data_IF_423495748025
#
_entry.id   IF_423495748025
#
_cell.length_a   1.000
_cell.length_b   1.000
_cell.length_c   1.000
_cell.angle_alpha   90.00
_cell.angle_beta   90.00
_cell.angle_gamma   90.00
#
_symmetry.space_group_name_H-M   'P 1'
#
loop_
_entity.id
_entity.type
_entity.pdbx_description
1 polymer ?
#
# COMPACT_ATOMS: atom_id res chain seq x y z
N UNK A 1 -4.17 7.23 20.46
CA UNK A 1 -3.79 6.73 19.29
C UNK A 1 -3.13 7.78 17.90
N UNK A 2 -2.01 7.49 17.47
CA UNK A 2 -1.71 7.82 16.63
C UNK A 2 -1.46 7.05 14.98
N UNK A 3 -2.98 6.95 14.69
CA UNK A 3 -3.23 6.19 13.64
C UNK A 3 -2.93 6.51 12.44
N UNK A 4 -4.11 7.21 12.25
CA UNK A 4 -4.41 7.81 10.61
C UNK A 4 -4.26 9.24 10.52
N UNK A 5 -4.28 9.99 11.84
CA UNK A 5 -4.35 11.49 11.58
C UNK A 5 -2.65 11.60 11.54
N UNK A 6 -2.24 11.09 12.36
CA UNK A 6 -0.21 10.96 11.69
C UNK A 6 -0.10 10.91 10.68
N UNK A 7 -0.10 9.45 10.37
CA UNK A 7 0.05 9.46 9.00
C UNK A 7 -0.28 10.17 7.84
N UNK A 8 -1.80 10.85 7.86
CA UNK A 8 -2.17 11.72 6.55
C UNK A 8 -1.52 12.94 6.80
N UNK A 9 -1.01 13.63 8.17
CA UNK A 9 -0.15 15.18 7.94
C UNK A 9 1.16 14.48 8.04
N UNK A 10 1.59 13.70 7.88
CA UNK A 10 2.98 12.98 7.31
C UNK A 10 3.14 13.15 5.78
N UNK A 11 2.15 12.11 5.11
CA UNK A 11 1.68 12.54 3.85
C UNK A 11 2.28 13.84 3.38
N UNK A 12 1.17 14.76 3.89
CA UNK A 12 1.09 15.89 3.68
C UNK A 12 1.73 16.96 3.51
N UNK A 13 2.98 16.65 4.61
CA UNK A 13 4.00 17.23 4.52
C UNK A 13 5.38 16.64 3.35
N UNK A 14 5.04 16.05 2.99
CA UNK A 14 5.79 15.60 1.37
C UNK A 14 5.86 16.05 0.57
N UNK A 15 6.49 16.26 -0.51
CA UNK A 15 6.30 16.56 -2.08
C UNK A 15 5.13 15.60 -2.57
N UNK A 16 4.73 16.05 -3.56
CA UNK A 16 3.65 15.02 -4.14
C UNK A 16 4.66 13.77 -4.80
N UNK A 17 5.75 13.60 -5.32
CA UNK A 17 6.64 12.78 -5.54
C UNK A 17 7.07 11.73 -4.36
N UNK A 18 7.33 12.65 -3.52
CA UNK A 18 7.86 11.85 -2.02
C UNK A 18 6.71 11.06 -1.53
N UNK A 19 5.29 11.75 -1.64
CA UNK A 19 4.32 11.01 -1.23
C UNK A 19 3.69 9.61 -1.93
N UNK A 20 4.06 9.80 -3.28
CA UNK A 20 3.78 8.71 -4.17
C UNK A 20 5.07 7.60 -3.81
N UNK A 21 6.05 7.66 -3.88
CA UNK A 21 7.24 7.15 -3.51
C UNK A 21 6.84 6.29 -1.90
N UNK A 22 6.26 7.42 -1.19
CA UNK A 22 6.17 6.13 0.10
C UNK A 22 5.17 5.62 0.26
N UNK A 23 4.13 6.05 -0.19
CA UNK A 23 2.96 4.81 -0.11
C UNK A 23 3.11 4.06 -1.51
N UNK A 24 4.08 3.67 -2.36
CA UNK A 24 4.33 2.85 -3.18
C UNK A 24 4.54 1.21 -2.15
N UNK A 25 6.14 2.31 -1.93
CA UNK A 25 7.09 1.42 -0.84
C UNK A 25 6.11 0.81 0.53
N UNK A 26 4.73 1.52 1.04
CA UNK A 26 4.28 0.59 2.00
C UNK A 26 3.12 0.05 1.11
N UNK A 27 2.75 -0.10 0.15
CA UNK A 27 1.72 -0.99 -0.37
C UNK A 27 2.55 -2.81 -0.54
N UNK A 28 3.86 -2.15 -0.97
CA UNK A 28 4.99 -3.35 -1.31
C UNK A 28 5.25 -3.96 0.03
N UNK A 29 5.30 -3.10 0.82
CA UNK A 29 6.03 -4.12 2.44
C UNK A 29 4.88 -5.02 3.15
N UNK A 30 3.31 -3.85 2.81
CA UNK A 30 2.42 -4.51 3.56
C UNK A 30 1.80 -6.13 2.63
N UNK A 31 1.63 -5.74 1.32
CA UNK A 31 1.51 -6.98 0.34
C UNK A 31 2.53 -8.10 0.67
N UNK A 32 3.96 -7.75 0.75
CA UNK A 32 4.67 -8.92 1.18
C UNK A 32 4.52 -9.59 2.68
N UNK A 33 4.41 -9.10 3.69
CA UNK A 33 3.86 -9.28 4.58
C UNK A 33 2.49 -10.03 5.04
N UNK A 34 1.27 -9.70 3.91
CA UNK A 34 0.27 -10.63 4.08
C UNK A 34 0.93 -11.83 2.84
N UNK A 35 1.15 -11.83 1.54
CA UNK A 35 1.50 -12.80 0.73
C UNK A 35 2.17 -13.74 1.75
N UNK A 36 2.37 -14.03 2.92
CA UNK A 36 2.70 -15.46 3.82
C UNK A 36 1.76 -15.79 4.79
N UNK A 37 1.53 -16.95 5.30
CA UNK A 37 0.94 -17.52 6.48
C UNK A 37 1.99 -17.47 7.69
N UNK A 38 1.96 -16.07 8.36
CA UNK A 38 2.82 -16.00 9.70
C UNK A 38 2.82 -17.05 10.59
N UNK A 39 1.74 -18.20 10.28
CA UNK A 39 1.99 -19.41 11.09
C UNK A 39 2.82 -20.40 10.99
N UNK A 40 1.97 -20.69 9.78
CA UNK A 40 2.60 -21.81 8.91
C UNK A 40 4.15 -21.72 8.17
N UNK A 41 4.24 -20.17 8.00
CA UNK A 41 5.94 -19.87 7.50
C UNK A 41 5.70 -20.40 5.76
N UNK A 42 4.41 -20.43 5.15
CA UNK A 42 4.38 -20.44 3.96
C UNK A 42 3.70 -19.26 3.30
N UNK A 43 4.18 -19.75 1.47
CA UNK A 43 3.35 -18.82 0.91
C UNK A 43 1.93 -19.00 0.54
N UNK A 44 0.97 -18.20 1.28
CA UNK A 44 -0.39 -17.83 0.70
C UNK A 44 -0.62 -17.70 -1.07
N UNK A 45 -0.86 -18.97 -1.88
CA UNK A 45 -1.18 -19.35 -3.23
C UNK A 45 -2.13 -18.36 -3.45
N UNK A 46 -3.68 -18.64 -2.46
CA UNK A 46 -4.33 -18.06 -2.75
C UNK A 46 -4.10 -16.19 -3.41
N UNK A 47 -3.91 -15.58 -2.04
CA UNK A 47 -3.49 -14.68 -2.27
C UNK A 47 -2.52 -13.85 -3.57
N UNK A 48 -1.73 -14.40 -3.58
CA UNK A 48 -0.41 -14.23 -4.70
C UNK A 48 -1.60 -14.94 -6.13
N UNK A 49 -2.48 -15.67 -6.05
CA UNK A 49 -2.84 -15.86 -7.08
C UNK A 49 -4.10 -15.33 -7.97
N UNK A 50 -4.27 -13.92 -6.38
CA UNK A 50 -5.25 -12.96 -7.07
C UNK A 50 -5.02 -12.01 -7.89
N UNK A 51 -5.68 -11.74 -9.38
CA UNK A 51 -4.86 -11.01 -10.22
C UNK A 51 -4.66 -9.16 -9.63
N UNK A 52 -5.88 -8.65 -8.57
CA UNK A 52 -6.02 -7.36 -8.41
C UNK A 52 -4.40 -7.28 -7.06
N UNK A 53 -4.33 -8.86 -6.55
CA UNK A 53 -2.84 -8.60 -5.72
C UNK A 53 -1.55 -8.25 -6.49
N UNK A 54 -1.49 -9.28 -7.58
CA UNK A 54 -0.52 -9.52 -8.36
C UNK A 54 -0.24 -7.35 -9.21
N UNK A 55 -1.21 -7.13 -9.59
CA UNK A 55 -1.54 -5.73 -10.39
C UNK A 55 -1.00 -5.04 -9.29
N UNK A 56 -1.79 -4.64 -8.14
CA UNK A 56 -1.07 -4.09 -6.66
C UNK A 56 0.54 -3.93 -6.87
N UNK A 57 0.71 -5.26 -6.49
CA UNK A 57 2.13 -5.11 -6.54
C UNK A 57 3.24 -5.04 -7.10
N UNK A 58 2.95 -5.51 -8.62
CA UNK A 58 3.82 -4.82 -9.83
C UNK A 58 3.56 -3.21 -10.22
N UNK A 59 2.69 -2.80 -9.97
CA UNK A 59 2.64 -1.23 -9.71
C UNK A 59 3.13 -0.48 -8.89
N UNK A 60 2.83 -0.79 -7.74
CA UNK A 60 4.01 -0.42 -6.47
C UNK A 60 5.39 -0.77 -6.54
N UNK A 61 6.05 -1.95 -7.43
CA UNK A 61 7.39 -1.97 -7.67
C UNK A 61 7.60 -0.63 -8.91
N UNK A 62 7.26 -0.47 -9.67
CA UNK A 62 7.21 -0.13 -10.31
C UNK A 62 6.85 1.97 -10.11
N UNK A 63 6.51 2.00 -9.39
CA UNK A 63 6.63 3.56 -8.59
C UNK A 63 7.88 3.78 -7.45
N UNK A 64 7.64 2.58 -6.73
CA UNK A 64 8.83 2.59 -6.00
C UNK A 64 10.10 3.08 -6.54
N UNK A 65 10.76 2.73 -7.39
CA UNK A 65 11.83 2.44 -8.00
C UNK A 65 12.46 3.83 -9.40
N UNK A 66 11.26 4.23 -9.75
CA UNK A 66 11.85 5.54 -10.42
C UNK A 66 10.14 6.38 -10.79
N UNK A 67 10.03 7.79 -10.44
CA UNK A 67 8.85 8.59 -10.83
C UNK A 67 9.32 9.22 -12.15
N UNK A 68 9.52 8.74 -13.14
CA UNK A 68 9.83 9.01 -14.74
C UNK A 68 8.43 8.62 -14.77
N UNK A 69 8.09 9.84 -16.74
CA UNK A 69 6.78 9.79 -17.23
C UNK A 69 6.47 7.94 -17.97
N UNK A 70 7.47 7.10 -17.75
CA UNK A 70 7.16 6.00 -18.51
C UNK A 70 6.37 5.14 -17.01
N UNK A 71 6.80 5.49 -15.70
CA UNK A 71 6.30 4.50 -14.54
C UNK A 71 5.07 5.64 -14.91
N UNK A 72 4.79 7.13 -14.49
CA UNK A 72 3.58 7.58 -14.50
C UNK A 72 2.98 6.68 -15.69
N UNK A 73 3.42 6.76 -16.81
CA UNK A 73 2.12 6.11 -17.95
C UNK A 73 1.95 4.64 -17.61
N UNK A 74 2.77 3.59 -16.63
CA UNK A 74 2.19 2.64 -16.46
C UNK A 74 1.47 2.27 -15.09
N UNK A 75 1.68 3.76 -14.47
CA UNK A 75 0.36 3.47 -13.57
C UNK A 75 -0.46 4.12 -13.81
N UNK A 76 -0.87 4.56 -15.09
CA UNK A 76 -1.99 5.21 -15.76
C UNK A 76 -2.55 3.91 -15.89
N UNK A 77 -1.96 2.75 -16.88
CA UNK A 77 -2.48 1.61 -17.28
C UNK A 77 -2.72 0.51 -16.58
N UNK A 78 -2.21 0.38 -15.42
CA UNK A 78 -2.75 -0.06 -14.21
C UNK A 78 -3.33 0.07 -13.32
N UNK A 79 -3.84 1.33 -13.34
CA UNK A 79 -4.79 2.25 -12.72
C UNK A 79 -6.34 2.09 -13.42
N UNK A 80 -6.40 1.95 -15.20
CA UNK A 80 -7.55 1.71 -15.52
C UNK A 80 -7.77 0.02 -15.41
N UNK A 81 -6.56 -0.93 -15.26
CA UNK A 81 -6.94 -2.42 -15.38
C UNK A 81 -7.33 -2.37 -13.95
N UNK A 82 -7.11 -2.11 -12.63
CA UNK A 82 -7.47 -1.88 -11.47
C UNK A 82 -8.87 -1.89 -11.02
N UNK A 83 -9.51 -0.41 -11.75
CA UNK A 83 -10.70 0.02 -12.06
C UNK A 83 -11.57 -1.08 -12.01
N UNK A 84 -11.58 -1.57 -13.29
CA UNK A 84 -12.02 -2.68 -14.00
C UNK A 84 -12.57 -3.84 -12.87
N UNK A 85 -11.24 -4.41 -12.16
CA UNK A 85 -11.35 -5.14 -11.64
C UNK A 85 -12.00 -4.89 -10.30
N UNK A 86 -11.86 -3.76 -9.56
CA UNK A 86 -12.46 -3.68 -8.40
C UNK A 86 -13.80 -3.17 -8.77
N UNK A 87 -14.33 -2.70 -9.82
CA UNK A 87 -15.70 -2.86 -10.06
C UNK A 87 -16.17 -4.56 -10.05
N UNK A 88 -15.58 -5.37 -10.74
CA UNK A 88 -16.42 -6.58 -11.04
C UNK A 88 -16.00 -7.49 -10.19
N UNK A 89 -15.18 -7.32 -8.83
CA UNK A 89 -15.00 -8.24 -7.79
C UNK A 89 -14.76 -7.63 -6.44
N UNK A 90 -14.65 -6.10 -6.36
CA UNK A 90 -15.16 -5.90 -5.31
C UNK A 90 -13.94 -5.35 -4.74
N UNK A 91 -13.92 -4.48 -3.62
CA UNK A 91 -12.74 -3.59 -3.17
C UNK A 91 -12.59 -4.76 -1.20
N UNK A 92 -12.82 -5.86 -1.19
CA UNK A 92 -13.65 -6.63 -0.25
C UNK A 92 -11.68 -7.76 0.15
N UNK A 93 -11.62 -8.18 1.41
CA UNK A 93 -10.60 -8.41 1.63
C UNK A 93 -9.09 -7.88 0.86
N UNK A 94 -8.01 -8.96 1.57
CA UNK A 94 -6.99 -8.27 1.72
C UNK A 94 -6.33 -7.84 0.09
N UNK A 95 -6.43 -8.72 -1.12
CA UNK A 95 -6.55 -8.48 -2.46
C UNK A 95 -7.16 -6.87 -2.85
N UNK A 96 -8.23 -6.75 -2.19
CA UNK A 96 -9.24 -5.40 -2.49
C UNK A 96 -8.67 -4.55 -1.77
N UNK A 97 -7.95 -4.80 -0.63
CA UNK A 97 -7.42 -3.12 -0.39
C UNK A 97 -6.61 -3.12 -0.73
N UNK A 98 -5.55 -3.82 -1.15
CA UNK A 98 -4.46 -3.42 -1.65
C UNK A 98 -4.62 -2.80 -2.96
N UNK A 99 -5.47 -3.32 -3.76
CA UNK A 99 -5.74 -3.03 -5.46
C UNK A 99 -6.28 -1.70 -5.27
N UNK A 100 -7.31 -1.30 -3.91
CA UNK A 100 -7.41 -0.04 -3.80
C UNK A 100 -6.96 1.37 -4.09
N UNK A 101 -6.09 0.66 -2.61
CA UNK A 101 -4.64 1.48 -2.56
C UNK A 101 -4.01 1.67 -3.77
N UNK A 102 -3.80 0.84 -4.51
CA UNK A 102 -2.98 0.79 -5.84
C UNK A 102 -3.77 1.71 -7.05
N UNK A 103 -4.71 1.89 -7.09
CA UNK A 103 -5.81 2.39 -7.66
C UNK A 103 -6.30 4.41 -7.16
N UNK A 104 -5.54 4.48 -6.05
CA UNK A 104 -5.43 5.62 -5.16
C UNK A 104 -4.58 6.38 -6.04
N UNK A 105 -3.08 5.24 -5.68
CA UNK A 105 -1.98 5.61 -5.88
C UNK A 105 -1.58 5.93 -7.60
N UNK A 106 -2.06 5.24 -8.09
CA UNK A 106 -1.96 5.19 -9.51
C UNK A 106 -2.97 6.68 -10.26
N UNK A 107 -3.90 6.63 -9.43
CA UNK A 107 -4.70 8.48 -9.33
C UNK A 107 -3.58 9.79 -9.67
N UNK A 108 -3.09 9.63 -8.69
CA UNK A 108 -2.37 10.72 -7.71
C UNK A 108 -1.25 10.77 -8.77
N UNK A 109 -0.07 9.28 -9.29
CA UNK A 109 0.67 9.64 -10.31
C UNK A 109 0.56 10.29 -11.40
N UNK A 110 -0.60 10.00 -12.14
CA UNK A 110 -1.11 10.89 -12.88
C UNK A 110 -1.60 12.30 -12.87
N UNK A 111 -2.46 12.72 -11.52
CA UNK A 111 -1.97 14.15 -11.28
C UNK A 111 -1.08 15.39 -10.93
N UNK A 112 0.17 15.02 -11.11
CA UNK A 112 1.26 15.65 -10.67
C UNK A 112 1.21 16.83 -10.08
N UNK A 113 0.17 17.86 -10.31
CA UNK A 113 0.04 19.68 -9.95
C UNK A 113 -0.90 19.25 -9.32
N UNK A 114 -1.74 18.36 -8.78
CA UNK A 114 -2.52 18.07 -7.29
C UNK A 114 -1.60 17.77 -6.07
N UNK A 115 -1.87 18.27 -5.03
CA UNK A 115 -1.85 17.02 -3.50
C UNK A 115 -2.84 16.13 -3.38
N UNK A 116 -2.22 15.24 -3.89
CA UNK A 116 -3.33 13.88 -3.61
C UNK A 116 -3.00 13.89 -2.15
N UNK A 117 -4.37 13.50 -1.87
CA UNK A 117 -4.27 12.97 -0.26
C UNK A 117 -4.60 11.36 -0.43
N UNK A 118 -2.73 10.64 0.09
CA UNK A 118 -3.17 9.15 0.00
C UNK A 118 -3.38 8.89 1.76
N UNK A 119 -4.23 9.50 2.19
CA UNK A 119 -4.79 9.10 3.41
C UNK A 119 -5.94 7.73 3.46
N UNK A 120 -6.97 7.91 2.48
CA UNK A 120 -7.31 6.92 1.90
C UNK A 120 -6.83 5.27 2.02
N UNK A 121 -5.19 5.87 0.69
CA UNK A 121 -4.71 4.49 0.28
C UNK A 121 -3.50 3.81 1.52
N UNK A 122 -3.31 5.05 2.47
CA UNK A 122 -2.87 4.42 4.17
C UNK A 122 -3.63 3.94 4.94
N UNK A 123 -5.10 4.06 4.98
CA UNK A 123 -6.32 3.70 5.92
C UNK A 123 -6.59 1.82 5.19
N UNK A 124 -6.33 2.16 3.73
CA UNK A 124 -7.27 0.36 3.15
C UNK A 124 -5.48 -0.59 3.49
N UNK A 125 -4.11 0.01 3.83
CA UNK A 125 -3.16 -0.73 4.27
C UNK A 125 -3.26 -1.24 5.46
N UNK A 126 -4.11 -0.38 6.51
CA UNK A 126 -4.23 -1.13 7.93
C UNK A 126 -5.06 -2.21 7.58
N UNK A 127 -6.43 -1.32 7.00
CA UNK A 127 -7.13 -2.93 7.44
C UNK A 127 -6.58 -4.35 6.28
N UNK A 128 -6.00 -4.00 5.34
CA UNK A 128 -5.30 -5.20 5.02
C UNK A 128 -4.44 -6.12 6.05
N UNK A 129 -3.97 -5.38 6.72
CA UNK A 129 -2.58 -5.94 8.05
C UNK A 129 -3.66 -6.16 9.18
N UNK A 130 -4.95 -5.64 9.58
CA UNK A 130 -5.88 -5.83 10.24
C UNK A 130 -6.81 -7.83 9.96
N UNK A 131 -7.01 -7.29 8.52
CA UNK A 131 -7.82 -8.63 7.67
C UNK A 131 -6.85 -9.87 7.82
N UNK A 132 -5.29 -9.64 7.66
CA UNK A 132 -4.49 -10.91 7.67
C UNK A 132 -4.36 -11.22 9.35
N UNK A 133 -4.10 -10.38 10.17
CA UNK A 133 -3.90 -10.78 11.45
C UNK A 133 -5.23 -11.17 11.76
N UNK A 134 -6.26 -11.39 11.30
CA UNK A 134 -7.64 -12.44 12.00
C UNK A 134 -7.61 -13.46 11.09
N UNK A 135 -7.10 -13.35 10.13
CA UNK A 135 -7.89 -14.89 9.25
C UNK A 135 -6.30 -15.71 9.97
N UNK A 136 -5.35 -15.21 10.14
CA UNK A 136 -4.60 -16.06 10.64
C UNK A 136 -3.98 -16.35 12.48
N UNK A 137 -5.72 -15.66 13.05
CA UNK A 137 -5.75 -15.58 14.44
C UNK A 137 -4.30 -15.06 15.59
N UNK A 138 -3.99 -13.88 14.19
CA UNK A 138 -2.96 -12.69 14.93
C UNK A 138 -3.52 -11.71 16.49
N UNK A 139 -2.74 -11.13 17.48
CA UNK A 139 -3.25 -10.03 17.65
C UNK A 139 -3.11 -8.95 17.16
N UNK A 140 -4.23 -8.50 16.52
CA UNK A 140 -4.57 -7.20 15.82
C UNK A 140 -3.90 -6.43 15.84
N UNK A 141 -3.82 -5.80 17.52
CA UNK A 141 -3.18 -4.47 18.53
C UNK A 141 -1.74 -4.70 17.67
N UNK A 142 -1.12 -5.62 18.01
CA UNK A 142 0.27 -6.00 18.09
C UNK A 142 0.94 -5.93 16.43
N UNK A 143 -0.18 -6.84 15.67
CA UNK A 143 0.08 -6.41 13.89
C UNK A 143 0.03 -5.13 13.55
N UNK A 144 -0.81 -4.01 13.78
CA UNK A 144 -1.28 -2.21 13.36
C UNK A 144 -0.25 -1.99 14.44
N UNK A 145 0.36 -2.20 15.33
CA UNK A 145 1.53 -1.57 15.99
C UNK A 145 2.77 -1.49 15.49
N UNK A 146 2.63 -3.26 14.84
CA UNK A 146 4.19 -3.24 14.30
C UNK A 146 3.95 -2.37 12.92
N UNK A 147 2.57 -2.50 12.01
CA UNK A 147 2.91 -1.62 10.49
C UNK A 147 3.06 -0.23 11.10
N UNK A 148 2.41 0.69 11.94
CA UNK A 148 2.37 1.82 11.81
C UNK A 148 3.72 2.21 12.41
N UNK A 149 4.76 1.23 13.43
CA UNK A 149 5.96 1.61 13.65
C UNK A 149 6.92 1.47 12.08
N UNK A 150 6.53 0.43 11.36
CA UNK A 150 7.60 0.77 10.10
C UNK A 150 6.93 1.94 9.66
N UNK A 151 6.04 2.14 9.22
CA UNK A 151 5.80 3.65 8.69
C UNK A 151 6.77 4.90 9.34
N UNK A 152 6.46 4.63 10.28
CA UNK A 152 7.39 5.97 11.30
C UNK A 152 8.71 5.56 10.88
N UNK A 153 9.28 4.51 10.87
CA UNK A 153 10.76 4.43 10.34
C UNK A 153 11.20 4.61 9.28
N UNK A 154 10.19 4.59 8.52
CA UNK A 154 10.64 4.84 7.09
C UNK A 154 10.41 6.32 6.65
N UNK A 155 9.21 6.92 7.75
CA UNK A 155 9.50 8.05 7.18
C UNK A 155 10.42 9.10 8.12
N UNK A 156 11.31 8.35 8.62
CA UNK A 156 13.00 9.25 9.40
C UNK A 156 14.00 8.84 8.42
N UNK A 157 14.67 9.34 7.34
CA UNK A 157 15.99 8.85 6.43
C UNK A 157 16.88 9.78 7.51
N UNK A 158 16.79 9.93 8.70
CA UNK A 158 18.03 10.42 9.40
C UNK A 158 18.39 10.09 10.70
N UNK A 159 18.38 9.15 11.42
CA UNK A 159 18.24 8.70 12.77
C UNK A 159 18.79 7.56 12.92
N UNK A 160 20.14 7.11 11.41
CA UNK A 160 20.93 6.22 11.90
C UNK A 160 21.69 6.80 13.01
N UNK A 161 21.43 6.08 14.15
CA UNK A 161 22.37 5.80 15.28
C UNK A 161 23.89 6.01 15.18
N UNK A 162 24.48 7.32 15.09
CA UNK A 162 25.80 7.37 15.49
C UNK A 162 26.30 8.10 16.77
#
# INVERSE_FOLDING_TARGET
>A
MFATSAQSALVASMSPDEAIGFVACSIMSVAQACGCDPVANTVDRKLQNDIRFRSAMSQAVGLSLALDDRARKLASDRCAFLTKHLRDRGAGGIAGKLARAAYLLGRAAQAVEETADMTEALALLDEAIVLHAIIHQQDVAVARARHQLGILNRAQPGRRLH
#
